data_IF_233345507065
#
_entry.id   IF_233345507065
#
_cell.length_a   1.000
_cell.length_b   1.000
_cell.length_c   1.000
_cell.angle_alpha   90.00
_cell.angle_beta   90.00
_cell.angle_gamma   90.00
#
_symmetry.space_group_name_H-M   'P 1'
#
loop_
_entity.id
_entity.type
_entity.pdbx_description
1 polymer ?
#
# COMPACT_ATOMS: atom_id res chain seq x y z
N UNK A 1 -18.34 8.56 -19.24
CA UNK A 1 -16.86 8.92 -18.47
C UNK A 1 -16.09 8.19 -17.35
N UNK A 2 -15.64 7.29 -17.14
CA UNK A 2 -15.32 6.46 -16.18
C UNK A 2 -14.60 7.41 -15.15
N UNK A 3 -15.17 7.33 -13.90
CA UNK A 3 -14.92 7.98 -12.53
C UNK A 3 -13.32 7.65 -12.18
N UNK A 4 -12.21 8.77 -11.68
CA UNK A 4 -11.11 8.85 -11.48
C UNK A 4 -10.88 8.23 -10.46
N UNK A 5 -9.92 6.87 -10.51
CA UNK A 5 -9.29 6.21 -9.20
C UNK A 5 -8.17 6.80 -8.65
N UNK A 6 -9.03 7.21 -7.26
CA UNK A 6 -7.92 7.62 -6.18
C UNK A 6 -7.15 6.44 -5.25
N UNK A 7 -6.03 6.14 -5.66
CA UNK A 7 -5.26 5.38 -4.89
C UNK A 7 -4.13 5.99 -3.53
N UNK A 8 -4.32 5.28 -3.06
CA UNK A 8 -3.59 5.63 -1.20
C UNK A 8 -2.16 4.76 -1.19
N UNK A 9 -1.03 5.45 -1.70
CA UNK A 9 0.56 4.51 -1.66
C UNK A 9 0.60 4.21 0.11
N UNK A 10 1.07 3.87 0.50
CA UNK A 10 1.86 3.24 2.05
C UNK A 10 2.94 2.62 2.27
N UNK A 11 4.11 3.42 2.18
CA UNK A 11 5.55 3.03 2.85
C UNK A 11 5.64 2.13 4.10
N UNK A 12 5.71 1.08 3.61
CA UNK A 12 6.18 0.57 5.48
C UNK A 12 7.67 0.46 6.00
N UNK A 13 8.13 1.83 5.18
CA UNK A 13 9.68 2.50 5.64
C UNK A 13 9.64 3.71 6.17
N UNK A 14 9.86 3.87 7.22
CA UNK A 14 10.24 5.60 7.65
C UNK A 14 11.51 6.27 7.49
N UNK A 15 12.61 5.54 6.73
CA UNK A 15 13.62 5.87 7.12
C UNK A 15 13.45 7.42 5.07
N UNK A 16 14.09 8.19 5.53
CA UNK A 16 13.90 9.38 4.69
C UNK A 16 14.72 8.53 3.26
N UNK A 17 15.71 8.02 3.11
CA UNK A 17 16.42 7.47 1.91
C UNK A 17 16.00 5.98 1.73
N UNK A 18 14.09 6.03 1.99
CA UNK A 18 13.89 4.47 1.54
C UNK A 18 13.73 4.36 0.07
N UNK A 19 14.12 3.26 -0.52
CA UNK A 19 13.97 2.90 -1.97
C UNK A 19 12.43 2.62 -1.85
N UNK A 20 11.81 2.24 -0.97
CA UNK A 20 10.26 1.79 -0.97
C UNK A 20 9.58 2.97 -1.29
N UNK A 21 9.51 4.06 -0.27
CA UNK A 21 9.08 5.57 -0.71
C UNK A 21 9.29 5.96 -2.29
N UNK A 22 11.05 5.77 -2.54
CA UNK A 22 11.17 6.40 -3.88
C UNK A 22 10.46 4.97 -4.68
N UNK A 23 10.05 4.06 -4.69
CA UNK A 23 9.48 3.63 -5.47
C UNK A 23 7.57 3.82 -5.66
N UNK A 24 7.28 4.09 -4.53
CA UNK A 24 5.95 4.75 -4.47
C UNK A 24 6.07 6.06 -5.69
N UNK A 25 6.85 7.10 -5.21
CA UNK A 25 7.11 8.06 -6.15
C UNK A 25 7.45 7.91 -7.51
N UNK A 26 7.72 6.68 -7.65
CA UNK A 26 8.05 6.60 -9.17
C UNK A 26 6.92 5.79 -9.92
N UNK A 27 5.92 5.27 -8.93
CA UNK A 27 4.75 4.67 -9.26
C UNK A 27 3.44 5.76 -9.83
N UNK A 28 3.84 6.94 -8.90
CA UNK A 28 3.16 8.29 -8.96
C UNK A 28 3.33 8.98 -10.54
N UNK A 29 4.24 8.38 -11.41
CA UNK A 29 5.13 9.30 -12.50
C UNK A 29 4.70 7.95 -13.79
N UNK A 30 4.23 6.69 -13.69
CA UNK A 30 3.84 6.11 -14.12
C UNK A 30 2.57 5.81 -14.21
N UNK A 31 1.57 6.13 -13.39
CA UNK A 31 -0.11 6.02 -13.15
C UNK A 31 -0.81 5.81 -14.58
N UNK A 32 -1.90 4.94 -15.10
CA UNK A 32 -2.49 5.21 -16.05
C UNK A 32 -3.65 6.46 -15.91
N UNK A 33 -3.73 6.98 -17.15
CA UNK A 33 -4.64 8.12 -17.36
C UNK A 33 -6.28 8.01 -16.17
N UNK A 34 -6.44 8.86 -15.59
CA UNK A 34 -7.70 9.10 -14.69
C UNK A 34 -7.34 8.19 -13.80
N UNK A 35 -5.78 8.00 -12.83
CA UNK A 35 -5.71 7.41 -11.80
C UNK A 35 -4.57 8.57 -10.53
N UNK A 36 -5.17 8.78 -9.66
CA UNK A 36 -4.21 9.39 -8.78
C UNK A 36 -3.81 9.14 -7.50
N UNK A 37 -2.75 9.38 -7.43
CA UNK A 37 -2.01 8.47 -5.86
C UNK A 37 -1.88 9.51 -4.67
N UNK A 38 -1.43 9.71 -3.89
CA UNK A 38 -1.56 10.12 -2.38
C UNK A 38 -0.72 9.16 -1.58
N UNK A 39 -0.28 9.64 -0.95
CA UNK A 39 0.66 8.91 -0.09
C UNK A 39 0.40 9.36 1.16
N UNK A 40 0.72 8.14 2.36
CA UNK A 40 0.10 8.21 3.76
C UNK A 40 1.19 8.31 4.58
N UNK A 41 1.34 9.26 5.31
CA UNK A 41 2.75 8.97 6.47
C UNK A 41 2.26 8.26 8.30
N UNK A 42 3.15 7.91 7.92
CA UNK A 42 3.02 6.40 9.47
C UNK A 42 3.60 6.81 10.29
N UNK A 43 4.13 7.75 10.34
CA UNK A 43 5.27 8.26 11.65
C UNK A 43 4.42 8.58 12.77
N UNK A 44 3.19 9.33 12.71
CA UNK A 44 3.15 9.48 13.45
C UNK A 44 1.89 8.45 14.28
N UNK A 45 1.70 7.20 13.60
CA UNK A 45 0.80 6.08 14.25
C UNK A 45 1.26 5.69 15.58
N UNK A 46 0.82 5.78 16.68
CA UNK A 46 0.97 5.50 18.10
C UNK A 46 1.23 3.70 17.92
N UNK A 47 1.51 2.84 18.63
CA UNK A 47 1.54 1.47 18.90
C UNK A 47 -0.03 1.42 19.17
N UNK A 48 -0.19 -0.04 18.47
CA UNK A 48 -2.23 -0.42 18.49
C UNK A 48 -1.84 -0.65 20.26
N UNK A 49 -3.01 -0.40 20.58
CA UNK A 49 -3.55 -0.43 22.45
C UNK A 49 -5.01 -0.74 21.84
N UNK A 50 -5.80 -1.77 22.47
CA UNK A 50 -7.08 -1.28 22.42
C UNK A 50 -7.76 -0.48 23.31
N UNK A 51 -7.16 -0.50 24.50
CA UNK A 51 -7.59 0.64 25.44
C UNK A 51 -7.51 2.14 25.12
N UNK A 52 -7.25 2.15 24.14
CA UNK A 52 -6.94 3.51 23.46
C UNK A 52 -7.98 3.35 22.37
N UNK A 53 -7.85 2.42 22.00
CA UNK A 53 -8.93 2.63 20.84
C UNK A 53 -10.45 2.49 21.28
N UNK A 54 -10.72 2.17 22.77
CA UNK A 54 -11.76 2.20 23.05
C UNK A 54 -12.52 3.53 23.58
N UNK A 55 -11.49 4.35 23.95
CA UNK A 55 -11.49 5.60 24.13
C UNK A 55 -11.64 6.64 23.05
N UNK A 56 -11.13 6.79 21.83
CA UNK A 56 -11.49 7.57 20.67
C UNK A 56 -9.90 7.20 20.03
N UNK A 57 -9.74 7.34 18.70
CA UNK A 57 -8.86 7.36 17.81
C UNK A 57 -7.46 8.48 18.07
N UNK A 58 -6.95 7.89 18.01
CA UNK A 58 -5.65 9.17 18.44
C UNK A 58 -5.87 9.87 16.74
N UNK A 59 -5.35 11.18 16.58
CA UNK A 59 -5.74 11.71 15.54
C UNK A 59 -5.10 11.40 14.52
N UNK A 60 -3.58 10.86 14.30
CA UNK A 60 -2.78 10.48 13.35
C UNK A 60 -3.60 8.79 12.41
N UNK A 61 -4.09 8.42 13.58
CA UNK A 61 -5.03 6.65 13.16
C UNK A 61 -6.01 7.80 12.22
N UNK A 62 -7.11 8.66 13.61
CA UNK A 62 -8.17 8.98 12.43
C UNK A 62 -7.72 9.58 11.05
N UNK A 63 -6.74 10.62 10.90
CA UNK A 63 -6.22 10.56 9.60
C UNK A 63 -6.01 9.47 9.02
N UNK A 64 -5.39 8.54 8.88
CA UNK A 64 -5.04 7.38 8.11
C UNK A 64 -6.09 6.96 7.67
N UNK A 65 -7.16 6.18 8.60
CA UNK A 65 -8.27 5.88 8.48
C UNK A 65 -9.04 6.30 7.27
N UNK A 66 -9.41 8.09 7.58
CA UNK A 66 -9.62 8.70 6.74
C UNK A 66 -9.42 8.63 5.35
N UNK A 67 -8.42 8.31 5.16
CA UNK A 67 -7.59 8.41 3.90
C UNK A 67 -7.62 7.19 2.98
N UNK A 68 -7.78 5.98 3.98
CA UNK A 68 -8.24 4.85 3.74
C UNK A 68 -9.45 4.53 3.02
N UNK A 69 -10.45 5.41 3.71
CA UNK A 69 -11.70 5.51 3.42
C UNK A 69 -11.80 6.01 2.34
N UNK A 70 -11.30 7.44 1.61
CA UNK A 70 -11.37 8.02 0.70
C UNK A 70 -10.27 7.66 -0.23
N UNK A 71 -9.88 6.55 -0.27
CA UNK A 71 -8.95 5.76 -1.55
C UNK A 71 -9.85 4.62 -2.14
N UNK A 72 -10.09 4.48 -3.32
CA UNK A 72 -10.85 3.64 -4.42
C UNK A 72 -9.85 2.37 -4.21
N UNK A 73 -8.37 2.49 -3.53
CA UNK A 73 -7.48 1.34 -3.77
C UNK A 73 -5.88 1.77 -2.97
N UNK A 74 -5.02 0.37 -2.89
CA UNK A 74 -4.40 1.06 -1.64
C UNK A 74 -2.88 0.33 -2.66
N UNK A 75 -2.22 0.91 -2.92
CA UNK A 75 -0.38 0.52 -2.93
C UNK A 75 0.65 0.36 -2.16
N UNK A 76 0.96 -0.92 -1.86
CA UNK A 76 1.66 -0.86 -0.34
C UNK A 76 3.16 -1.19 -0.50
N UNK A 77 3.94 -0.62 -0.23
CA UNK A 77 5.13 -0.86 -0.81
C UNK A 77 6.03 -0.64 0.53
N UNK A 78 6.62 -2.48 0.56
CA UNK A 78 6.76 -2.82 1.97
C UNK A 78 8.36 -3.67 1.52
N UNK A 79 9.25 -2.63 2.76
CA UNK A 79 10.73 -3.69 2.54
C UNK A 79 10.11 -4.69 3.17
N UNK A 80 11.24 -5.57 3.49
CA UNK A 80 11.29 -7.14 3.81
C UNK A 80 12.32 -6.83 5.63
N UNK A 81 12.21 -6.92 6.81
CA UNK A 81 12.58 -7.03 7.90
C UNK A 81 12.14 -7.94 8.23
N UNK A 82 13.49 -8.87 9.09
CA UNK A 82 13.69 -10.80 9.56
C UNK A 82 12.39 -11.47 9.19
N UNK A 83 12.82 -11.37 7.59
CA UNK A 83 11.40 -11.70 6.68
C UNK A 83 10.18 -11.89 6.94
N UNK A 84 9.93 -10.30 7.53
CA UNK A 84 8.46 -10.03 6.81
C UNK A 84 8.38 -8.95 7.02
N UNK A 85 7.17 -8.40 7.11
CA UNK A 85 6.30 -6.94 7.16
C UNK A 85 7.26 -6.45 7.84
N UNK A 86 7.81 -5.04 7.72
CA UNK A 86 7.51 -3.94 9.31
C UNK A 86 6.62 -3.99 10.09
N UNK A 87 7.35 -3.69 11.61
CA UNK A 87 6.57 -3.58 12.64
C UNK A 87 5.47 -2.28 12.46
N UNK A 88 5.87 -1.29 11.58
CA UNK A 88 5.01 0.07 11.19
C UNK A 88 3.97 -0.20 10.90
N UNK A 89 4.56 -0.81 9.65
CA UNK A 89 2.88 -1.46 8.49
C UNK A 89 2.40 -2.07 9.02
N UNK A 90 2.47 -3.23 10.00
CA UNK A 90 1.84 -4.43 10.67
C UNK A 90 1.12 -3.92 11.47
N UNK A 91 1.64 -2.57 12.38
CA UNK A 91 0.65 -1.44 13.60
C UNK A 91 -0.11 -0.63 12.49
N UNK A 92 -0.31 0.40 11.49
CA UNK A 92 -1.13 0.95 10.75
C UNK A 92 -1.72 -0.09 10.32
N UNK A 93 -1.79 -1.39 9.87
CA UNK A 93 -2.74 -2.23 9.59
C UNK A 93 -3.66 -2.59 10.61
N UNK A 94 -3.18 -2.89 11.83
CA UNK A 94 -3.93 -3.64 12.75
C UNK A 94 -4.59 -2.05 13.22
N UNK A 95 -4.41 -0.70 13.40
CA UNK A 95 -5.51 0.21 13.81
C UNK A 95 -5.95 -0.04 12.44
N UNK A 96 -6.14 0.07 11.29
CA UNK A 96 -6.79 0.48 10.45
C UNK A 96 -7.96 -0.82 9.67
N UNK A 97 -7.72 -1.69 10.48
CA UNK A 97 -8.17 -3.02 10.80
C UNK A 97 -9.20 -3.17 11.76
N UNK A 98 -9.46 -2.12 12.35
CA UNK A 98 -10.74 -2.27 13.48
C UNK A 98 -12.23 -1.40 13.15
N UNK A 99 -13.13 -1.97 13.42
CA UNK A 99 -14.28 -1.22 13.63
C UNK A 99 -13.99 -0.36 14.23
N UNK A 100 -14.81 1.22 13.43
CA UNK A 100 -14.80 2.27 14.91
C UNK A 100 -16.86 2.01 15.30
N UNK A 101 -17.37 3.85 15.69
CA UNK A 101 -18.75 3.38 16.14
C UNK A 101 -19.61 2.95 15.61
N UNK A 102 -19.55 2.99 14.11
CA UNK A 102 -20.31 2.58 13.12
C UNK A 102 -20.39 1.80 12.78
N UNK A 103 -19.28 0.99 13.29
CA UNK A 103 -19.04 -0.91 12.62
C UNK A 103 -18.22 -0.62 11.65
N UNK A 104 -17.68 0.56 10.47
CA UNK A 104 -16.65 0.87 9.80
C UNK A 104 -15.17 -0.14 10.03
N UNK A 105 -15.06 -0.42 8.84
CA UNK A 105 -13.59 -1.13 8.96
C UNK A 105 -12.78 -0.66 7.68
N UNK A 106 -12.51 0.62 7.81
CA UNK A 106 -11.98 1.25 6.38
C UNK A 106 -11.05 0.43 5.24
N UNK A 107 -10.36 -0.45 5.52
CA UNK A 107 -8.89 -1.36 5.02
C UNK A 107 -10.10 -2.47 4.10
N UNK A 108 -11.62 -2.88 5.05
CA UNK A 108 -12.33 -4.15 4.62
C UNK A 108 -12.85 -4.32 3.36
N UNK A 109 -12.20 -5.06 2.02
CA UNK A 109 -12.73 -4.88 0.63
C UNK A 109 -12.28 -4.23 -0.18
N UNK A 110 -11.10 -3.71 0.40
CA UNK A 110 -10.36 -2.31 -0.64
C UNK A 110 -9.21 -3.31 -1.63
N UNK A 111 -9.61 -2.97 -3.36
CA UNK A 111 -8.43 -3.57 -4.06
C UNK A 111 -7.02 -3.11 -3.42
N UNK A 112 -5.92 -4.33 -3.69
CA UNK A 112 -4.30 -3.72 -2.95
C UNK A 112 -3.36 -4.29 -3.97
N UNK A 113 -2.42 -3.31 -4.39
CA UNK A 113 -1.63 -3.77 -5.32
C UNK A 113 -0.52 -3.52 -4.41
N UNK A 114 0.82 -4.52 -4.52
CA UNK A 114 1.78 -4.49 -3.33
C UNK A 114 3.23 -4.47 -4.18
N UNK A 115 4.33 -3.82 -3.76
CA UNK A 115 5.56 -4.03 -4.77
C UNK A 115 6.62 -4.33 -3.39
N UNK A 116 7.71 -4.04 -3.38
CA UNK A 116 8.93 -3.81 -3.03
C UNK A 116 10.22 -3.94 -2.74
N UNK A 117 10.97 -2.88 -2.60
CA UNK A 117 12.45 -2.92 -2.94
C UNK A 117 13.53 -3.01 -2.02
N UNK A 118 14.66 -3.79 -2.16
CA UNK A 118 15.37 -4.75 -0.92
C UNK A 118 16.88 -4.21 -1.74
N UNK A 119 17.74 -3.80 -0.96
CA UNK A 119 19.43 -3.74 -1.64
C UNK A 119 19.60 -5.86 -1.67
N UNK A 120 18.97 -6.25 -0.78
CA UNK A 120 19.55 -8.10 -0.96
C UNK A 120 18.95 -8.47 -2.41
N UNK A 121 18.89 -10.05 -2.45
CA UNK A 121 18.39 -11.20 -3.60
C UNK A 121 16.95 -10.91 -3.88
N UNK A 122 16.51 -11.03 -2.66
CA UNK A 122 14.94 -11.51 -3.05
C UNK A 122 13.63 -10.43 -2.94
N UNK A 123 14.45 -9.25 -3.08
CA UNK A 123 13.60 -8.16 -3.15
C UNK A 123 12.17 -7.88 -2.66
N UNK A 124 12.33 -8.73 -1.34
CA UNK A 124 10.70 -8.36 -0.21
C UNK A 124 9.71 -9.25 -0.90
N UNK A 125 10.20 -10.78 -1.53
CA UNK A 125 9.36 -12.00 -1.69
C UNK A 125 8.50 -12.28 -0.82
N UNK A 126 9.26 -12.59 0.56
CA UNK A 126 8.83 -12.94 1.71
C UNK A 126 7.77 -12.17 2.61
N UNK A 127 8.33 -11.02 2.70
CA UNK A 127 7.21 -9.71 3.35
C UNK A 127 5.97 -9.42 2.49
N UNK A 128 5.81 -9.57 0.97
CA UNK A 128 4.73 -9.33 0.05
C UNK A 128 4.12 -10.78 0.43
N UNK A 129 4.73 -12.07 0.86
CA UNK A 129 3.54 -13.19 1.01
C UNK A 129 3.04 -12.93 2.46
N UNK A 130 4.22 -12.75 3.39
CA UNK A 130 2.75 -12.58 4.57
C UNK A 130 2.13 -10.74 4.69
N UNK A 131 2.39 -10.25 3.70
CA UNK A 131 1.70 -9.11 3.81
C UNK A 131 0.44 -9.24 2.97
N UNK A 132 -0.22 -10.57 2.03
CA UNK A 132 -0.88 -11.09 1.08
C UNK A 132 -1.88 -12.22 2.46
N UNK A 133 -1.16 -12.41 3.10
CA UNK A 133 -1.57 -13.43 4.56
C UNK A 133 -2.79 -12.33 5.84
N UNK A 134 -2.24 -11.26 5.84
CA UNK A 134 -2.00 -10.15 6.63
C UNK A 134 -3.72 -9.23 5.91
N UNK A 135 -3.87 -9.51 4.85
CA UNK A 135 -5.12 -8.99 4.23
C UNK A 135 -6.39 -10.05 3.96
N UNK A 136 -6.04 -11.32 3.91
CA UNK A 136 -6.39 -12.15 4.22
C UNK A 136 -7.98 -11.58 5.09
N UNK A 137 -7.45 -11.40 6.08
CA UNK A 137 -8.38 -10.95 7.65
C UNK A 137 -9.50 -9.96 7.24
N UNK A 138 -8.57 -9.11 6.22
CA UNK A 138 -10.16 -8.01 5.80
C UNK A 138 -10.57 -7.61 4.36
N UNK A 139 -10.59 -9.33 4.11
CA UNK A 139 -10.92 -9.67 2.80
C UNK A 139 -10.53 -8.64 1.55
N UNK A 140 -9.35 -8.49 1.85
CA UNK A 140 -8.63 -7.45 0.14
C UNK A 140 -8.96 -7.89 -0.46
N UNK A 141 -9.15 -8.08 -1.74
CA UNK A 141 -8.75 -8.29 -3.36
C UNK A 141 -7.24 -7.84 -3.47
N UNK A 142 -6.28 -8.63 -3.86
CA UNK A 142 -5.08 -8.31 -4.07
C UNK A 142 -4.58 -8.53 -5.31
N UNK A 143 -3.93 -7.62 -6.53
CA UNK A 143 -3.18 -7.93 -7.36
C UNK A 143 -2.55 -8.95 -7.44
N UNK A 144 -2.76 -10.13 -8.34
CA UNK A 144 -1.75 -10.93 -8.01
C UNK A 144 -0.29 -10.95 -9.04
N UNK A 145 -0.56 -10.21 -10.16
CA UNK A 145 0.46 -10.45 -11.62
C UNK A 145 0.58 -9.07 -12.25
N UNK A 146 1.83 -8.24 -12.63
CA UNK A 146 2.78 -8.82 -12.18
C UNK A 146 3.37 -8.57 -9.84
N UNK A 147 4.19 -9.55 -9.84
CA UNK A 147 4.74 -9.35 -8.85
C UNK A 147 6.03 -8.16 -8.85
N UNK A 148 5.86 -7.15 -8.22
CA UNK A 148 7.33 -6.39 -8.49
C UNK A 148 8.07 -6.16 -7.39
N UNK A 149 8.96 -7.12 -7.32
CA UNK A 149 10.37 -7.22 -6.46
C UNK A 149 11.50 -6.93 -6.83
N UNK A 150 11.82 -5.63 -6.58
CA UNK A 150 13.13 -4.68 -7.05
C UNK A 150 14.35 -5.08 -5.86
N UNK A 151 15.44 -6.35 -6.43
CA UNK A 151 15.83 -7.07 -6.12
C UNK A 151 17.44 -5.85 -6.03
N UNK A 152 18.33 -6.27 -5.28
CA UNK A 152 20.04 -5.22 -5.48
C UNK A 152 19.63 -3.52 -5.69
N UNK A 153 18.21 -3.16 -4.76
CA UNK A 153 17.52 -1.78 -4.99
C UNK A 153 18.50 -0.64 -5.44
N UNK A 154 20.45 -0.67 -5.22
CA UNK A 154 21.32 0.01 -5.41
C UNK A 154 21.18 0.64 -6.93
N UNK A 155 21.31 -0.95 -7.61
CA UNK A 155 21.70 -0.43 -8.93
C UNK A 155 20.44 -0.22 -9.68
N UNK A 156 19.46 -0.12 -9.54
CA UNK A 156 18.08 0.67 -9.71
C UNK A 156 17.35 1.55 -9.65
N UNK A 157 18.52 2.82 -8.68
CA UNK A 157 18.13 4.04 -8.09
C UNK A 157 18.60 5.00 -8.34
N UNK A 158 19.12 5.94 -8.83
CA UNK A 158 20.21 7.08 -8.97
C UNK A 158 20.51 7.46 -7.53
N UNK A 159 21.84 8.28 -7.66
CA UNK A 159 21.80 8.97 -6.39
C UNK A 159 20.99 9.67 -5.68
N UNK A 160 19.56 10.56 -6.21
CA UNK A 160 18.71 10.80 -5.67
C UNK A 160 16.72 9.97 -5.60
N UNK A 161 17.53 8.53 -5.54
CA UNK A 161 16.14 8.07 -5.47
C UNK A 161 15.19 8.12 -6.54
N UNK A 162 16.14 8.68 -8.02
CA UNK A 162 14.98 7.99 -9.19
C UNK A 162 14.97 6.53 -9.60
N UNK A 163 14.32 5.37 -10.02
CA UNK A 163 14.20 4.81 -10.71
C UNK A 163 14.56 4.79 -12.22
N UNK A 164 15.54 4.31 -12.63
CA UNK A 164 16.43 4.40 -13.46
C UNK A 164 16.18 3.02 -14.39
N UNK A 165 15.85 1.94 -13.94
CA UNK A 165 15.89 0.96 -14.05
C UNK A 165 14.45 0.27 -15.20
N UNK A 166 14.46 0.33 -16.49
CA UNK A 166 13.26 0.10 -17.29
C UNK A 166 12.64 -1.16 -16.97
N UNK A 167 13.35 -2.15 -16.79
CA UNK A 167 12.71 -3.32 -16.63
C UNK A 167 11.07 -3.37 -15.15
N UNK A 168 12.11 -2.73 -14.24
CA UNK A 168 10.75 -2.31 -12.97
C UNK A 168 10.14 -1.89 -13.18
N UNK A 169 10.39 -0.41 -14.39
CA UNK A 169 9.22 0.83 -14.99
C UNK A 169 8.03 -0.20 -15.14
N UNK A 170 8.51 -1.04 -16.31
CA UNK A 170 7.62 -2.09 -17.18
C UNK A 170 6.44 -2.63 -16.22
N UNK A 171 7.65 -3.31 -15.05
CA UNK A 171 6.31 -4.24 -14.49
C UNK A 171 5.71 -3.30 -13.39
N UNK A 172 5.88 -1.86 -13.26
CA UNK A 172 5.19 -1.26 -12.29
C UNK A 172 4.08 -0.62 -13.08
N UNK A 173 3.97 -0.24 -14.07
CA UNK A 173 3.47 0.52 -15.25
C UNK A 173 2.70 -1.14 -15.46
N UNK A 174 2.48 -1.72 -15.33
CA UNK A 174 1.42 -3.14 -15.86
C UNK A 174 0.92 -3.36 -14.35
N UNK A 175 1.57 -3.28 -13.25
CA UNK A 175 0.66 -3.44 -11.92
C UNK A 175 -0.19 -2.38 -11.73
N UNK A 176 -0.11 -1.68 -11.78
CA UNK A 176 -0.79 -0.05 -11.79
C UNK A 176 -2.05 -0.37 -12.87
N UNK A 177 -1.61 -1.05 -14.38
CA UNK A 177 -3.08 -1.24 -15.45
C UNK A 177 -4.24 -1.87 -14.14
N UNK A 178 -3.20 -3.23 -13.80
CA UNK A 178 -4.16 -4.22 -13.51
C UNK A 178 -4.53 -3.99 -12.28
N UNK A 179 -4.27 -2.77 -11.39
CA UNK A 179 -4.84 -2.50 -9.80
C UNK A 179 -6.28 -1.62 -10.32
N UNK A 180 -6.19 -1.00 -11.69
CA UNK A 180 -7.09 0.26 -11.72
C UNK A 180 -8.46 -0.91 -12.73
N UNK A 181 -7.93 -1.92 -13.33
CA UNK A 181 -8.61 -2.97 -13.70
C UNK A 181 -9.67 -3.51 -12.56
N UNK A 182 -8.55 -3.78 -11.47
CA UNK A 182 -9.42 -4.86 -10.09
C UNK A 182 -10.42 -3.66 -9.48
N UNK A 183 -10.01 -2.74 -9.65
CA UNK A 183 -10.85 -1.10 -8.80
C UNK A 183 -12.63 -1.18 -10.20
N UNK A 184 -12.02 -1.37 -11.05
CA UNK A 184 -13.22 -0.94 -12.39
C UNK A 184 -14.20 -2.68 -11.97
N UNK A 185 -13.88 -3.69 -11.69
CA UNK A 185 -14.34 -4.94 -11.92
C UNK A 185 -15.27 -5.23 -10.17
N UNK A 186 -14.27 -4.09 -9.06
CA UNK A 186 -15.37 -4.21 -7.68
C UNK A 186 -16.60 -3.17 -8.17
N UNK A 187 -16.14 -1.88 -8.60
CA UNK A 187 -17.32 -1.07 -8.60
C UNK A 187 -18.38 -1.65 -9.50
N UNK A 188 -17.99 -2.32 -10.31
CA UNK A 188 -19.21 -2.89 -11.07
C UNK A 188 -20.12 -3.86 -10.29
N UNK A 189 -19.51 -4.65 -9.46
CA UNK A 189 -20.36 -5.66 -8.57
C UNK A 189 -21.08 -4.63 -7.92
N UNK A 190 -21.15 -3.37 -7.81
CA UNK A 190 -22.26 -2.84 -6.50
C UNK A 190 -21.50 -2.77 -5.32
N UNK A 191 -20.05 -3.84 -5.07
CA UNK A 191 -19.09 -3.70 -3.86
C UNK A 191 -18.76 -2.25 -3.72
N UNK A 192 -18.97 -0.89 -2.81
CA UNK A 192 -18.64 -0.16 -2.62
C UNK A 192 -16.85 -0.64 -1.91
N UNK A 193 -15.88 0.28 -2.82
CA UNK A 193 -14.60 -0.19 -2.78
C UNK A 193 -14.21 0.54 -0.72
N UNK A 194 -14.63 -0.29 -0.28
CA UNK A 194 -14.32 -0.13 1.39
C UNK A 194 -15.81 0.65 1.99
N UNK A 195 -16.67 -0.38 2.29
CA UNK A 195 -17.46 -0.63 3.11
C UNK A 195 -17.40 -1.87 4.12
#
# INVERSE_FOLDING_TARGET
>A
MTQPIRVLGISGSLRQGSYNSALLRAAGHLLPEGMTLDTADLSGIPLYNDDVRAQDYPDAVQDFREQISAADALLIATPEYNFSIPGVLKNAIDWASRPDANKQVPLKGKPVAMLGASTGLFGTVRAQHHLRQVLVYTDNPVVNTPQVLVMTAKDKFDANLHLTDEATRGFLRDLLKNLAVLVNVYRAQGQPAGV
#
